data_IF_807027569634
#
_entry.id   IF_807027569634
#
_cell.length_a   1.000
_cell.length_b   1.000
_cell.length_c   1.000
_cell.angle_alpha   90.00
_cell.angle_beta   90.00
_cell.angle_gamma   90.00
#
_symmetry.space_group_name_H-M   'P 1'
#
loop_
_entity.id
_entity.type
_entity.pdbx_description
1 polymer ?
#
# COMPACT_ATOMS: atom_id res chain seq x y z
N UNK A 1 32.67 4.18 55.52
CA UNK A 1 31.37 3.36 55.10
C UNK A 1 30.14 4.11 54.83
N UNK A 2 29.72 4.20 53.31
CA UNK A 2 28.65 4.87 52.86
C UNK A 2 27.77 3.60 52.49
N UNK A 3 26.63 3.62 53.33
CA UNK A 3 25.13 2.55 52.85
C UNK A 3 24.32 3.10 51.45
N UNK A 4 24.03 1.74 51.23
CA UNK A 4 22.64 1.81 49.73
C UNK A 4 21.64 2.89 50.23
N UNK A 5 21.23 3.26 49.04
CA UNK A 5 20.11 3.33 48.82
C UNK A 5 19.87 4.30 47.52
N UNK A 6 19.72 3.45 46.13
CA UNK A 6 19.49 3.43 45.32
C UNK A 6 17.94 2.92 44.47
N UNK A 7 17.17 3.75 44.53
CA UNK A 7 15.77 3.48 44.40
C UNK A 7 14.96 2.82 42.83
N UNK A 8 15.25 1.77 43.03
CA UNK A 8 15.48 1.03 41.82
C UNK A 8 13.84 1.76 41.38
N UNK A 9 13.74 2.21 40.35
CA UNK A 9 12.32 3.45 39.66
C UNK A 9 11.80 1.81 38.69
N UNK A 10 10.51 1.60 39.48
CA UNK A 10 9.98 0.55 38.32
C UNK A 10 9.89 1.01 37.01
N UNK A 11 10.44 0.36 36.28
CA UNK A 11 10.09 1.00 34.41
C UNK A 11 9.15 -0.16 34.94
N UNK A 12 7.74 -0.05 34.35
CA UNK A 12 6.64 -0.77 34.05
C UNK A 12 6.68 -1.00 32.36
N UNK A 13 7.75 -1.90 31.83
CA UNK A 13 7.12 -2.02 30.73
C UNK A 13 5.91 -2.28 30.06
N UNK A 14 5.25 -1.44 29.41
CA UNK A 14 3.96 -1.53 29.20
C UNK A 14 3.78 -2.34 27.45
N UNK A 15 4.27 -3.55 27.26
CA UNK A 15 4.39 -4.36 26.37
C UNK A 15 2.95 -4.10 26.04
N UNK A 16 2.35 -3.05 25.26
CA UNK A 16 1.00 -3.59 24.47
C UNK A 16 1.67 -3.89 23.11
N UNK A 17 0.95 -5.44 23.46
CA UNK A 17 0.92 -6.22 22.31
C UNK A 17 0.21 -5.57 21.36
N UNK A 18 0.74 -4.83 20.13
CA UNK A 18 -0.12 -4.12 18.95
C UNK A 18 -0.85 -5.69 18.21
N UNK A 19 -1.68 -6.12 19.05
CA UNK A 19 -2.48 -6.91 18.16
C UNK A 19 -2.87 -6.26 17.32
N UNK A 20 -2.14 -6.09 16.16
CA UNK A 20 -3.07 -5.93 14.35
C UNK A 20 -4.08 -6.67 13.97
N UNK A 21 -4.76 -6.55 14.70
CA UNK A 21 -6.46 -7.56 14.49
C UNK A 21 -6.18 -7.37 12.61
N UNK A 22 -5.37 -8.67 12.32
CA UNK A 22 -5.56 -8.58 10.99
C UNK A 22 -6.88 -9.11 10.17
N UNK A 23 -7.59 -8.05 10.32
CA UNK A 23 -9.37 -8.42 9.26
C UNK A 23 -8.62 -8.66 7.66
N UNK A 24 -8.80 -10.12 7.61
CA UNK A 24 -8.78 -10.66 6.45
C UNK A 24 -9.47 -10.30 5.56
N UNK A 25 -9.29 -9.46 4.51
CA UNK A 25 -10.31 -8.42 3.37
C UNK A 25 -10.61 -10.00 2.31
N UNK A 26 -11.78 -10.44 3.07
CA UNK A 26 -12.62 -11.22 1.77
C UNK A 26 -12.17 -11.54 0.51
N UNK A 27 -11.53 -12.87 0.17
CA UNK A 27 -11.44 -13.29 -1.66
C UNK A 27 -9.92 -12.55 -1.86
N UNK A 28 -9.19 -11.74 -0.21
CA UNK A 28 -7.85 -11.82 -0.65
C UNK A 28 -6.71 -12.91 0.45
N UNK A 29 -5.89 -13.78 -0.60
CA UNK A 29 -5.22 -14.85 -0.09
C UNK A 29 -3.85 -14.23 0.75
N UNK A 30 -3.41 -13.22 0.08
CA UNK A 30 -1.63 -12.46 0.47
C UNK A 30 -2.22 -10.99 0.34
N UNK A 31 -1.70 -10.53 1.25
CA UNK A 31 -1.17 -9.26 1.42
C UNK A 31 0.09 -8.81 1.71
N UNK A 32 0.63 -8.33 0.89
CA UNK A 32 2.30 -7.78 0.54
C UNK A 32 2.17 -6.39 1.26
N UNK A 33 2.77 -5.79 2.20
CA UNK A 33 3.18 -4.07 2.28
C UNK A 33 4.58 -3.63 2.05
N UNK A 34 4.81 -2.66 1.10
CA UNK A 34 6.41 -2.40 1.13
C UNK A 34 6.00 -0.71 1.50
N UNK A 35 7.07 -0.85 2.40
CA UNK A 35 7.33 0.44 2.86
C UNK A 35 8.90 0.74 2.77
N UNK A 36 9.06 2.43 3.21
CA UNK A 36 10.79 2.61 2.93
C UNK A 36 10.31 3.63 4.27
N UNK A 37 11.31 3.86 5.00
CA UNK A 37 11.77 4.93 6.49
C UNK A 37 12.52 6.63 5.63
N UNK A 38 12.86 6.24 4.13
CA UNK A 38 13.33 7.67 3.34
C UNK A 38 12.52 7.44 2.12
N UNK A 39 12.78 8.94 1.57
CA UNK A 39 12.26 9.03 -0.14
C UNK A 39 13.45 8.57 -1.23
N UNK A 40 12.85 8.39 -2.08
CA UNK A 40 13.35 7.85 -3.10
C UNK A 40 14.13 6.98 -3.23
N UNK A 41 13.87 6.14 -2.38
CA UNK A 41 14.76 4.48 -2.05
C UNK A 41 14.26 3.68 -3.60
N UNK A 42 13.76 3.61 -4.02
CA UNK A 42 12.65 2.78 -5.38
C UNK A 42 11.73 1.85 -4.73
N UNK A 43 10.79 1.87 -3.57
CA UNK A 43 10.00 1.68 -3.15
C UNK A 43 8.91 1.04 -4.15
N UNK A 44 8.26 2.23 -5.02
CA UNK A 44 7.38 1.66 -6.25
C UNK A 44 7.97 0.83 -7.29
N UNK A 45 9.25 1.57 -7.89
CA UNK A 45 10.07 0.44 -8.48
C UNK A 45 10.09 -0.83 -8.04
N UNK A 46 10.21 -1.39 -6.89
CA UNK A 46 9.92 -2.71 -6.52
C UNK A 46 8.80 -3.03 -6.05
N UNK A 47 7.59 -2.66 -5.53
CA UNK A 47 6.39 -2.37 -5.85
C UNK A 47 5.59 -3.42 -6.98
N UNK A 48 5.99 -2.55 -8.13
CA UNK A 48 5.97 -3.25 -9.28
C UNK A 48 6.76 -4.00 -9.95
N UNK A 49 7.48 -4.40 -9.71
CA UNK A 49 8.59 -5.48 -10.41
C UNK A 49 7.80 -6.58 -9.59
N UNK A 50 7.85 -6.89 -8.02
CA UNK A 50 7.12 -7.57 -6.98
C UNK A 50 5.68 -8.05 -8.22
N UNK A 51 5.03 -7.09 -7.70
CA UNK A 51 3.47 -7.06 -8.54
C UNK A 51 3.24 -7.85 -10.07
N UNK A 52 4.15 -7.21 -11.05
CA UNK A 52 4.48 -7.91 -12.38
C UNK A 52 5.05 -9.17 -12.39
N UNK A 53 5.52 -9.75 -11.70
CA UNK A 53 6.74 -10.94 -11.24
C UNK A 53 5.27 -11.84 -10.61
N UNK A 54 4.51 -11.42 -9.87
CA UNK A 54 3.69 -12.48 -9.06
C UNK A 54 2.66 -12.35 -10.34
N UNK A 55 2.09 -11.57 -11.41
CA UNK A 55 0.57 -11.58 -12.08
C UNK A 55 1.11 -12.88 -13.39
N UNK A 56 3.12 -12.76 -13.88
CA UNK A 56 3.26 -13.33 -14.89
C UNK A 56 3.69 -14.98 -14.28
N UNK A 57 3.79 -15.54 -12.92
CA UNK A 57 4.15 -16.46 -12.95
C UNK A 57 2.23 -17.23 -12.17
N UNK A 58 0.46 -15.92 -12.70
CA UNK A 58 -0.04 -16.85 -12.55
C UNK A 58 -0.90 -16.22 -11.28
N UNK A 59 -0.79 -15.78 -10.69
CA UNK A 59 -1.20 -15.11 -9.30
C UNK A 59 -2.17 -13.98 -10.17
N UNK A 60 -3.22 -13.84 -9.27
CA UNK A 60 -4.37 -12.63 -9.62
C UNK A 60 -3.61 -11.81 -8.08
N UNK A 61 -2.94 -10.29 -9.18
CA UNK A 61 -2.55 -9.14 -8.54
C UNK A 61 -3.33 -8.15 -8.65
N UNK A 62 -3.54 -7.58 -7.41
CA UNK A 62 -4.28 -5.90 -7.53
C UNK A 62 -2.98 -5.42 -6.66
N UNK A 63 -2.60 -4.47 -7.04
CA UNK A 63 -2.02 -3.02 -6.69
C UNK A 63 -2.31 -1.61 -6.19
N UNK A 64 -2.28 -1.31 -4.80
CA UNK A 64 -2.70 -0.40 -4.25
C UNK A 64 -1.57 0.36 -3.56
N UNK A 65 -1.52 1.55 -4.24
CA UNK A 65 -0.74 2.69 -4.29
C UNK A 65 -1.32 3.66 -3.45
N UNK A 66 -1.43 4.30 -1.91
CA UNK A 66 -1.62 5.25 -1.14
C UNK A 66 -0.59 6.74 -1.05
N UNK A 67 0.64 6.67 -1.66
CA UNK A 67 0.93 7.42 -1.63
C UNK A 67 0.76 8.88 -3.08
N UNK A 68 0.30 10.06 -2.86
CA UNK A 68 -0.29 10.99 -3.75
C UNK A 68 1.05 11.91 -4.31
N UNK A 69 2.61 12.11 -3.62
CA UNK A 69 3.50 12.38 -4.02
C UNK A 69 4.52 12.04 -5.11
N UNK A 70 4.90 10.48 -4.82
CA UNK A 70 5.86 9.90 -5.43
C UNK A 70 5.40 9.41 -6.95
N UNK A 71 6.65 8.85 -7.45
CA UNK A 71 6.99 9.06 -8.65
C UNK A 71 5.67 7.78 -9.45
N UNK A 72 4.99 8.46 -10.02
CA UNK A 72 3.55 7.90 -9.80
C UNK A 72 3.68 5.83 -10.53
N UNK A 73 3.11 5.29 -9.59
CA UNK A 73 3.04 3.70 -10.07
C UNK A 73 2.83 3.86 -11.04
N UNK A 74 1.71 4.03 -11.82
CA UNK A 74 1.38 4.20 -12.96
C UNK A 74 2.15 4.21 -14.16
N UNK A 75 2.75 5.09 -13.83
CA UNK A 75 4.22 5.48 -14.56
C UNK A 75 4.95 4.46 -14.98
N UNK A 76 5.36 3.84 -14.40
CA UNK A 76 6.49 2.63 -13.74
C UNK A 76 5.39 1.23 -14.06
N UNK A 77 4.23 1.21 -14.31
CA UNK A 77 3.76 0.17 -14.76
C UNK A 77 3.45 0.85 -16.35
N UNK A 78 3.67 1.98 -16.92
CA UNK A 78 3.73 2.17 -18.12
C UNK A 78 2.34 2.81 -18.63
N UNK A 79 1.46 3.11 -17.85
CA UNK A 79 0.17 3.74 -17.71
C UNK A 79 1.05 5.60 -17.78
N UNK A 80 -0.08 5.65 -19.15
CA UNK A 80 -0.01 7.30 -19.44
C UNK A 80 -1.85 7.63 -18.99
N UNK A 81 -1.55 8.82 -18.38
CA UNK A 81 -2.85 9.52 -17.78
C UNK A 81 -3.77 8.81 -17.35
N UNK A 82 -3.46 7.83 -16.13
CA UNK A 82 -4.06 6.67 -15.68
C UNK A 82 -5.34 7.21 -15.13
N UNK A 83 -6.57 7.25 -15.55
CA UNK A 83 -8.03 7.53 -15.05
C UNK A 83 -8.78 6.60 -14.55
N UNK A 84 -9.42 6.73 -13.36
CA UNK A 84 -9.92 5.81 -12.51
C UNK A 84 -11.22 5.83 -12.44
N UNK A 85 -12.26 5.27 -13.50
CA UNK A 85 -13.50 5.45 -12.91
C UNK A 85 -13.84 5.05 -12.18
N UNK A 86 -15.00 5.76 -11.32
CA UNK A 86 -15.92 5.34 -10.69
C UNK A 86 -17.49 4.74 -11.27
N UNK A 87 -17.61 3.72 -11.25
CA UNK A 87 -18.98 3.00 -11.65
C UNK A 87 -19.62 2.83 -10.17
N UNK A 88 -20.99 3.28 -10.30
CA UNK A 88 -22.00 3.76 -9.18
C UNK A 88 -22.96 2.29 -9.73
N UNK A 89 -23.31 1.20 -8.82
CA UNK A 89 -24.30 0.32 -8.88
C UNK A 89 -24.76 -0.30 -7.51
N UNK A 90 -25.88 -1.13 -7.35
CA UNK A 90 -26.77 -1.36 -6.44
C UNK A 90 -26.17 -1.93 -5.23
N UNK A 91 -24.87 -1.75 -5.19
CA UNK A 91 -24.01 -1.99 -3.86
C UNK A 91 -23.24 -1.12 -4.09
N UNK A 92 -23.13 0.30 -4.20
CA UNK A 92 -22.68 1.06 -3.95
C UNK A 92 -21.06 1.86 -5.34
N UNK A 93 -20.73 3.04 -5.01
CA UNK A 93 -19.60 3.19 -6.12
C UNK A 93 -17.92 1.90 -6.12
N UNK A 94 -17.72 1.80 -6.96
CA UNK A 94 -16.44 1.08 -6.65
C UNK A 94 -15.56 1.64 -7.82
N UNK A 95 -14.53 2.21 -7.44
CA UNK A 95 -13.31 2.09 -8.84
C UNK A 95 -13.26 0.91 -9.15
N UNK A 96 -12.82 1.30 -10.63
CA UNK A 96 -12.98 0.58 -11.87
C UNK A 96 -11.18 0.50 -12.17
N UNK A 97 -10.72 -0.37 -11.45
CA UNK A 97 -8.61 -0.61 -11.66
C UNK A 97 -8.53 -0.37 -12.97
N UNK A 98 -7.73 0.59 -13.34
CA UNK A 98 -6.82 0.16 -14.10
C UNK A 98 -5.72 -0.83 -14.39
N UNK A 99 -5.49 -1.56 -15.85
CA UNK A 99 -4.83 -3.02 -16.12
C UNK A 99 -3.40 -2.92 -17.37
N UNK A 100 -2.86 -3.61 -16.71
CA UNK A 100 -1.42 -3.40 -17.26
C UNK A 100 -0.61 -4.53 -16.29
N UNK A 101 0.20 -5.39 -17.60
CA UNK A 101 0.65 -6.61 -17.20
C UNK A 101 0.07 -7.53 -16.42
N UNK A 102 -0.98 -7.59 -16.26
CA UNK A 102 -1.53 -8.77 -15.61
C UNK A 102 -1.95 -7.79 -14.17
N UNK A 103 -1.64 -6.69 -14.10
CA UNK A 103 -2.09 -6.07 -12.48
C UNK A 103 -2.45 -5.28 -12.66
N UNK A 104 -3.84 -5.35 -11.66
CA UNK A 104 -4.62 -4.28 -11.32
C UNK A 104 -4.36 -3.36 -10.52
N UNK A 105 -4.49 -2.17 -10.97
CA UNK A 105 -4.06 -0.60 -9.95
C UNK A 105 -4.79 0.12 -10.05
N UNK A 106 -5.14 0.68 -8.71
CA UNK A 106 -5.66 1.75 -7.64
C UNK A 106 -4.77 2.36 -7.32
N UNK A 107 -4.35 4.29 -7.42
CA UNK A 107 -3.12 4.73 -7.16
C UNK A 107 -4.47 6.03 -6.64
N UNK A 108 -3.82 6.57 -5.59
CA UNK A 108 -4.38 7.71 -5.32
C UNK A 108 -3.81 9.09 -6.12
N UNK A 109 -2.96 8.94 -6.94
CA UNK A 109 -2.52 9.89 -7.53
C UNK A 109 -3.18 10.05 -8.88
N UNK A 110 -3.51 8.92 -9.08
CA UNK A 110 -5.07 8.48 -10.41
C UNK A 110 -6.40 9.36 -10.33
N UNK A 111 -6.27 9.57 -8.86
CA UNK A 111 -8.03 9.80 -8.70
C UNK A 111 -7.54 11.79 -8.20
N UNK A 112 -7.00 12.44 -7.84
CA UNK A 112 -6.69 13.35 -7.71
C UNK A 112 -6.53 14.35 -9.36
N UNK A 113 -5.79 13.43 -10.10
CA UNK A 113 -5.62 14.43 -11.72
C UNK A 113 -7.38 14.52 -12.17
N UNK A 114 -7.53 15.98 -11.54
CA UNK A 114 -8.69 17.01 -12.65
C UNK A 114 -9.02 17.05 -13.97
N UNK A 115 -9.23 16.01 -14.82
CA UNK A 115 -9.47 17.29 -16.29
C UNK A 115 -10.56 18.10 -16.12
N UNK A 116 -9.80 19.23 -16.88
CA UNK A 116 -10.63 19.98 -17.32
C UNK A 116 -11.48 19.25 -18.66
N UNK A 117 -12.90 19.13 -18.70
CA UNK A 117 -13.64 19.33 -19.31
C UNK A 117 -14.02 20.12 -20.87
#
# INVERSE_FOLDING_TARGET
MFSSTLDEVPTKTLTHKLQYNHQRIEGIKNIIAISSGRDRVGKNTIAVNIAVKLAQIGSKVGLLDADPNNLNVSNILGLKDPYIPVSGGAKGERFEPVNNFGVKLVSIASLLTVRSI
#
